data_IF_058258467832
#
_entry.id   IF_058258467832
#
_cell.length_a   1.000
_cell.length_b   1.000
_cell.length_c   1.000
_cell.angle_alpha   90.00
_cell.angle_beta   90.00
_cell.angle_gamma   90.00
#
_symmetry.space_group_name_H-M   'P 1'
#
loop_
_entity.id
_entity.type
_entity.pdbx_description
1 polymer ?
#
# COMPACT_ATOMS: atom_id res chain seq x y z
N UNK A 1 -22.27 0.14 -15.63
CA UNK A 1 -21.07 -0.65 -16.00
C UNK A 1 -19.87 -0.60 -14.46
N UNK A 2 -19.97 -1.66 -14.17
CA UNK A 2 -18.99 -1.98 -12.96
C UNK A 2 -17.60 -2.16 -13.36
N UNK A 3 -16.31 -0.72 -13.27
CA UNK A 3 -15.52 -1.63 -13.42
C UNK A 3 -14.57 -2.54 -12.39
N UNK A 4 -13.88 -3.93 -12.25
CA UNK A 4 -12.91 -4.85 -11.88
C UNK A 4 -13.10 -4.23 -9.63
N UNK A 5 -13.66 -5.49 -9.45
CA UNK A 5 -12.96 -6.02 -8.36
C UNK A 5 -12.03 -5.42 -7.04
N UNK A 6 -12.21 -4.04 -7.18
CA UNK A 6 -11.64 -3.14 -6.03
C UNK A 6 -12.64 -3.73 -4.66
N UNK A 7 -11.96 -4.08 -3.78
CA UNK A 7 -12.59 -4.15 -2.48
C UNK A 7 -12.66 -2.69 -2.07
N UNK A 8 -14.02 -1.75 -1.92
CA UNK A 8 -13.92 -0.79 -1.53
C UNK A 8 -14.32 -0.47 -0.05
N UNK A 9 -13.66 0.76 0.74
CA UNK A 9 -13.84 0.65 2.24
C UNK A 9 -14.24 2.50 2.10
N UNK A 10 -14.57 2.68 3.14
CA UNK A 10 -14.15 3.89 3.97
C UNK A 10 -12.73 4.92 3.88
N UNK A 11 -12.36 4.10 4.06
CA UNK A 11 -10.78 4.69 4.06
C UNK A 11 -10.32 3.55 2.50
N UNK A 12 -9.86 4.19 1.99
CA UNK A 12 -8.65 3.17 0.76
C UNK A 12 -6.97 3.59 0.49
N UNK A 13 -6.31 2.99 0.75
CA UNK A 13 -4.47 3.10 0.34
C UNK A 13 -4.01 2.35 -1.04
N UNK A 14 -4.18 3.17 -1.93
CA UNK A 14 -3.16 1.92 -3.12
C UNK A 14 -2.29 2.67 -3.59
N UNK A 15 -1.31 1.91 -3.70
CA UNK A 15 -0.25 2.18 -3.99
C UNK A 15 0.48 1.69 -5.55
N UNK A 16 0.61 2.24 -6.81
CA UNK A 16 1.15 2.54 -7.60
C UNK A 16 2.34 2.36 -8.30
N UNK A 17 2.75 1.18 -9.33
CA UNK A 17 3.84 2.00 -9.58
C UNK A 17 4.48 1.05 -10.95
N UNK A 18 5.47 1.65 -11.87
CA UNK A 18 5.20 1.37 -13.49
C UNK A 18 6.70 0.38 -13.57
N UNK A 19 7.16 -0.36 -12.90
CA UNK A 19 8.26 -1.47 -12.55
C UNK A 19 7.96 -2.99 -12.40
N UNK A 20 8.92 -3.77 -12.52
CA UNK A 20 8.59 -4.99 -11.84
C UNK A 20 9.55 -5.11 -10.46
N UNK A 21 9.64 -4.03 -9.69
CA UNK A 21 10.43 -4.15 -8.62
C UNK A 21 9.16 -4.81 -7.66
N UNK A 22 9.56 -5.31 -6.22
CA UNK A 22 8.41 -5.45 -5.69
C UNK A 22 9.03 -4.84 -4.20
N UNK A 23 7.62 -3.54 -4.46
CA UNK A 23 6.96 -2.57 -4.02
C UNK A 23 6.30 -3.03 -2.75
N UNK A 24 6.21 -2.91 -1.28
CA UNK A 24 5.23 -3.39 -0.63
C UNK A 24 4.35 -1.98 -0.10
N UNK A 25 3.17 -2.05 0.03
CA UNK A 25 2.29 -1.46 0.65
C UNK A 25 2.53 -1.63 2.64
N UNK A 26 3.09 -0.65 3.40
CA UNK A 26 2.95 -0.41 4.58
C UNK A 26 2.52 0.71 4.85
N UNK A 27 1.39 -0.11 6.15
CA UNK A 27 0.88 0.54 7.05
C UNK A 27 1.00 0.51 8.39
N UNK A 28 1.36 1.83 9.19
CA UNK A 28 1.70 1.82 11.15
C UNK A 28 0.22 1.87 11.27
N UNK A 29 -0.30 1.01 11.91
CA UNK A 29 -1.90 1.27 12.62
C UNK A 29 -1.21 2.03 14.01
N UNK A 30 -2.36 2.93 14.86
CA UNK A 30 -2.19 3.58 15.84
C UNK A 30 -1.96 2.87 16.97
N UNK A 31 -2.01 0.93 17.02
CA UNK A 31 -1.39 0.49 18.21
C UNK A 31 0.46 0.03 18.23
N UNK A 32 0.60 0.71 16.74
CA UNK A 32 2.23 0.08 16.69
C UNK A 32 1.88 -0.76 16.06
N UNK A 33 0.95 -1.51 15.53
CA UNK A 33 1.17 -3.01 14.60
C UNK A 33 1.48 -2.36 13.10
N UNK A 34 1.70 -3.37 12.49
CA UNK A 34 2.12 -3.17 11.16
C UNK A 34 1.00 -4.54 10.35
N UNK A 35 0.45 -3.35 8.98
CA UNK A 35 -0.14 -4.18 8.54
C UNK A 35 0.66 -3.96 6.79
N UNK A 36 1.10 -5.40 6.37
CA UNK A 36 1.44 -5.66 5.10
C UNK A 36 1.71 -6.75 4.70
N UNK A 37 1.93 -7.31 3.99
CA UNK A 37 1.73 -8.88 3.26
C UNK A 37 2.01 -9.51 4.55
N UNK A 38 3.19 -9.70 5.04
CA UNK A 38 2.78 -10.68 6.15
C UNK A 38 1.93 -10.36 7.05
N UNK A 39 1.45 -9.16 7.38
CA UNK A 39 -0.24 -9.41 8.73
C UNK A 39 -1.37 -8.37 7.78
N UNK A 40 -1.47 -9.68 6.58
CA UNK A 40 -2.44 -8.73 5.58
C UNK A 40 -4.16 -7.90 6.33
N UNK A 41 -4.27 -8.49 7.35
CA UNK A 41 -5.55 -7.70 8.37
C UNK A 41 -5.02 -7.23 9.99
N UNK A 42 -4.99 -5.97 9.65
CA UNK A 42 -4.54 -5.69 10.89
C UNK A 42 -5.22 -3.86 11.30
N UNK A 43 -5.48 -3.55 12.65
CA UNK A 43 -5.97 -2.57 12.49
C UNK A 43 -7.92 -1.83 11.93
N UNK A 44 -8.49 -3.13 11.57
CA UNK A 44 -9.82 -3.15 10.85
C UNK A 44 -9.91 -3.02 9.62
N UNK A 45 -8.62 -3.18 8.99
CA UNK A 45 -8.16 -2.71 8.02
C UNK A 45 -7.70 -4.46 6.82
N UNK A 46 -7.59 -4.16 5.80
CA UNK A 46 -6.95 -5.26 4.77
C UNK A 46 -6.53 -5.10 3.84
N UNK A 47 -5.63 -5.73 3.68
CA UNK A 47 -4.64 -5.46 2.06
C UNK A 47 -4.72 -6.68 1.03
N UNK A 48 -5.23 -6.29 -0.27
CA UNK A 48 -6.24 -7.28 -1.17
C UNK A 48 -5.08 -7.94 -2.24
N UNK A 49 -3.95 -7.12 -2.38
CA UNK A 49 -2.82 -7.59 -3.31
C UNK A 49 -1.81 -7.57 -2.90
N UNK A 50 -0.38 -8.03 -2.95
CA UNK A 50 0.98 -8.45 -2.81
C UNK A 50 1.19 -8.71 -4.08
N UNK A 51 1.92 -7.97 -5.09
CA UNK A 51 2.35 -7.55 -6.30
C UNK A 51 3.38 -7.74 -6.75
N UNK A 52 3.92 -8.21 -7.94
CA UNK A 52 5.33 -8.83 -8.10
C UNK A 52 6.32 -9.59 -6.85
N UNK A 53 5.54 -10.35 -6.00
CA UNK A 53 6.44 -11.27 -5.07
C UNK A 53 6.98 -12.44 -5.62
N UNK A 54 6.55 -13.18 -6.92
CA UNK A 54 7.39 -13.91 -7.63
C UNK A 54 7.15 -13.89 -9.14
N UNK A 55 8.34 -14.14 -9.54
CA UNK A 55 8.80 -14.12 -11.27
C UNK A 55 7.81 -14.23 -12.23
N UNK A 56 7.09 -15.42 -11.47
CA UNK A 56 6.24 -16.00 -12.46
C UNK A 56 4.77 -15.19 -12.67
N UNK A 57 5.08 -13.84 -11.90
CA UNK A 57 3.50 -13.52 -11.28
C UNK A 57 3.72 -11.93 -12.31
N UNK A 58 5.03 -11.18 -12.36
CA UNK A 58 5.29 -10.13 -12.65
C UNK A 58 4.21 -9.07 -13.42
N UNK A 59 4.15 -8.18 -12.99
CA UNK A 59 3.39 -6.62 -14.16
C UNK A 59 4.69 -5.69 -14.01
N UNK A 60 4.15 -5.00 -15.61
CA UNK A 60 4.99 -4.00 -15.33
C UNK A 60 3.98 -2.70 -14.79
N UNK A 61 3.22 -3.19 -14.55
CA UNK A 61 1.62 -2.05 -13.76
C UNK A 61 1.05 -2.69 -12.39
N UNK A 62 1.83 -2.67 -11.81
CA UNK A 62 1.67 -3.26 -10.27
C UNK A 62 1.14 -2.75 -9.41
N UNK A 63 -0.41 -2.93 -8.31
CA UNK A 63 -0.75 -2.28 -7.67
C UNK A 63 -1.23 -3.25 -6.66
N UNK A 64 -0.96 -2.45 -5.38
CA UNK A 64 -1.04 -2.62 -3.98
C UNK A 64 -2.21 -2.05 -3.67
N UNK A 65 -3.26 -2.17 -2.84
CA UNK A 65 -4.55 -1.69 -1.77
C UNK A 65 -4.62 -1.91 -0.73
N UNK A 66 -4.63 -1.54 0.18
CA UNK A 66 -5.21 -1.48 1.51
C UNK A 66 -6.76 -1.17 1.85
N UNK A 67 -7.75 -1.36 2.59
CA UNK A 67 -8.96 -0.83 2.72
C UNK A 67 -9.32 -1.30 3.88
N UNK A 68 -10.36 0.04 4.68
CA UNK A 68 -11.15 0.04 5.80
C UNK A 68 -12.58 -0.49 5.96
N UNK A 69 -13.40 -1.20 6.02
CA UNK A 69 -14.92 -0.90 5.57
C UNK A 69 -15.40 0.05 6.46
N UNK A 70 -16.80 0.77 6.37
CA UNK A 70 -17.31 1.89 6.90
C UNK A 70 -17.22 1.25 8.74
N UNK A 71 -16.45 2.28 9.09
CA UNK A 71 -16.64 2.37 10.72
C UNK A 71 -15.38 1.20 11.35
N UNK A 72 -14.26 0.08 10.53
CA UNK A 72 -13.95 -0.64 10.87
C UNK A 72 -12.42 -0.36 11.62
N UNK A 73 -12.05 0.71 11.13
CA UNK A 73 -10.70 1.64 11.30
C UNK A 73 -11.27 2.04 12.54
N UNK A 74 -9.53 1.70 13.23
CA UNK A 74 -9.44 1.87 14.81
C UNK A 74 -9.12 3.23 15.14
N UNK A 75 -9.64 3.87 15.82
CA UNK A 75 -9.62 5.15 16.16
C UNK A 75 -7.64 5.70 16.40
N UNK A 76 -7.39 6.64 15.50
CA UNK A 76 -5.71 7.03 16.04
C UNK A 76 -5.08 7.55 14.91
N UNK A 77 -3.56 7.57 14.76
CA UNK A 77 -3.28 8.11 14.28
C UNK A 77 -2.45 6.72 13.37
N UNK A 78 -2.23 6.66 11.82
CA UNK A 78 -1.75 5.83 10.92
C UNK A 78 -1.01 6.44 10.04
N UNK A 79 0.65 5.18 9.57
CA UNK A 79 0.94 6.06 8.80
C UNK A 79 1.12 5.08 7.46
N UNK A 80 1.19 5.78 6.51
CA UNK A 80 1.60 5.00 4.83
C UNK A 80 2.53 4.94 4.62
N UNK A 81 3.28 4.04 4.34
CA UNK A 81 4.56 3.51 4.27
C UNK A 81 4.64 3.02 2.57
N UNK A 82 5.95 3.23 1.92
CA UNK A 82 6.19 2.54 0.91
C UNK A 82 7.37 1.77 0.67
N UNK A 83 7.23 0.46 0.92
CA UNK A 83 8.68 -0.60 1.23
C UNK A 83 9.25 -0.96 -0.35
N UNK A 84 10.59 -1.13 -1.12
CA UNK A 84 10.96 -2.03 -1.62
C UNK A 84 12.10 -3.21 -1.15
N UNK A 85 11.55 -4.44 -1.27
CA UNK A 85 12.47 -5.30 -0.83
C UNK A 85 12.67 -6.23 -2.09
N UNK A 86 14.17 -5.98 -2.92
CA UNK A 86 14.06 -6.68 -4.19
C UNK A 86 13.85 -8.06 -4.07
N UNK A 87 13.17 -8.89 -4.73
CA UNK A 87 13.30 -10.23 -5.36
C UNK A 87 14.61 -10.62 -5.23
N UNK A 88 15.22 -11.80 -4.22
CA UNK A 88 16.37 -12.84 -4.53
C UNK A 88 16.71 -12.73 -6.47
N UNK A 89 15.77 -12.95 -7.30
CA UNK A 89 16.42 -12.97 -8.42
C UNK A 89 16.02 -11.91 -9.21
N UNK A 90 15.18 -10.43 -8.57
CA UNK A 90 15.50 -9.53 -8.88
C UNK A 90 17.03 -8.82 -10.02
N UNK A 91 17.40 -8.47 -11.27
CA UNK A 91 18.83 -8.38 -11.93
C UNK A 91 18.38 -6.89 -11.52
N UNK A 92 19.88 -6.18 -11.04
CA UNK A 92 19.69 -4.92 -10.98
C UNK A 92 18.49 -3.88 -10.49
N UNK A 93 18.44 -4.03 -9.30
CA UNK A 93 16.77 -3.51 -8.76
C UNK A 93 17.58 -1.89 -8.88
N UNK A 94 16.76 -0.86 -9.22
CA UNK A 94 16.74 0.25 -9.66
C UNK A 94 15.81 1.42 -8.67
N UNK A 95 16.10 2.14 -8.28
CA UNK A 95 15.11 3.35 -7.67
C UNK A 95 13.90 3.73 -8.36
N UNK A 96 12.62 2.97 -7.68
CA UNK A 96 11.31 3.05 -8.63
C UNK A 96 10.40 4.13 -8.32
N UNK A 97 10.02 5.03 -9.16
CA UNK A 97 8.85 5.88 -9.15
C UNK A 97 7.89 5.05 -8.86
N UNK A 98 7.09 5.74 -8.01
CA UNK A 98 5.50 5.44 -7.35
C UNK A 98 4.74 6.48 -6.98
N UNK A 99 3.09 5.86 -6.70
CA UNK A 99 2.22 6.73 -6.67
C UNK A 99 1.61 6.41 -5.87
N UNK A 100 1.24 6.77 -4.47
CA UNK A 100 -0.03 6.61 -3.84
C UNK A 100 -1.31 7.38 -3.44
N UNK A 101 -2.55 6.91 -3.86
CA UNK A 101 -3.77 7.16 -3.48
C UNK A 101 -4.21 7.02 -2.12
N UNK A 102 -4.46 8.20 -1.79
CA UNK A 102 -5.34 7.76 -0.27
C UNK A 102 -6.74 8.11 -0.58
N UNK A 103 -7.57 7.77 -0.05
CA UNK A 103 -9.47 7.86 -0.57
C UNK A 103 -9.83 8.01 1.50
N UNK A 104 -10.52 8.99 1.38
CA UNK A 104 -11.03 9.32 2.55
C UNK A 104 -12.26 9.72 2.89
N UNK A 105 -13.50 9.56 3.56
CA UNK A 105 -14.57 10.32 3.15
C UNK A 105 -14.95 10.81 2.31
N UNK A 106 -14.78 10.35 1.32
CA UNK A 106 -14.86 10.48 -0.64
C UNK A 106 -14.46 11.44 -1.00
N UNK A 107 -13.13 11.96 -0.02
CA UNK A 107 -11.87 12.56 -0.86
C UNK A 107 -10.74 12.14 -0.92
N UNK A 108 -10.00 12.08 -2.34
CA UNK A 108 -9.01 11.10 -2.74
C UNK A 108 -7.46 12.14 -3.10
N UNK A 109 -6.64 11.89 -2.49
CA UNK A 109 -4.87 12.59 -2.10
C UNK A 109 -4.36 11.99 -2.50
N UNK A 110 -3.26 12.18 -3.50
CA UNK A 110 -2.33 11.40 -4.24
C UNK A 110 -0.96 12.09 -4.00
N UNK A 111 -0.13 11.12 -3.57
CA UNK A 111 1.25 11.55 -3.32
C UNK A 111 2.25 10.66 -4.58
N UNK A 112 2.88 11.43 -4.40
CA UNK A 112 4.28 10.61 -5.88
C UNK A 112 5.34 10.57 -5.16
N UNK A 113 6.20 9.45 -5.18
CA UNK A 113 8.01 9.35 -4.20
C UNK A 113 8.44 8.59 -5.30
N UNK A 114 9.77 8.56 -4.80
CA UNK A 114 10.74 7.27 -5.30
C UNK A 114 11.27 6.45 -4.25
N UNK A 115 11.56 5.33 -4.23
CA UNK A 115 12.01 4.14 -3.86
C UNK A 115 13.13 3.82 -3.48
N UNK A 116 13.56 3.89 -3.27
CA UNK A 116 15.26 3.35 -3.23
C UNK A 116 15.33 1.44 -3.00
N UNK A 117 16.13 0.56 -3.72
CA UNK A 117 15.97 -0.68 -3.06
C UNK A 117 16.14 -0.94 -1.57
N UNK A 118 15.61 -2.01 -0.92
CA UNK A 118 15.97 -2.29 0.36
C UNK A 118 15.98 -0.89 1.50
N UNK A 119 15.05 0.27 1.20
CA UNK A 119 14.25 1.25 1.63
C UNK A 119 13.29 1.28 2.04
N UNK A 120 12.59 1.98 3.29
CA UNK A 120 11.35 2.03 3.59
C UNK A 120 11.10 3.95 3.54
N UNK A 121 10.40 3.77 3.23
CA UNK A 121 9.67 5.64 2.81
C UNK A 121 8.13 5.80 3.67
N UNK A 122 8.32 7.04 4.47
CA UNK A 122 7.08 7.30 4.98
C UNK A 122 6.52 8.50 3.86
N UNK A 123 5.30 8.23 3.82
CA UNK A 123 4.39 9.39 2.46
C UNK A 123 3.72 10.01 3.38
N UNK A 124 2.59 9.81 3.58
CA UNK A 124 1.62 10.27 4.73
C UNK A 124 1.33 9.61 6.34
N UNK A 125 0.48 10.55 6.88
CA UNK A 125 -0.12 10.22 7.95
C UNK A 125 -1.74 10.89 7.85
N UNK A 126 -2.09 10.02 8.65
CA UNK A 126 -3.85 10.70 8.54
C UNK A 126 -4.62 9.99 10.07
N UNK A 127 -5.14 10.60 10.26
CA UNK A 127 -6.08 10.50 12.06
C UNK A 127 -7.09 10.13 11.61
N UNK A 128 -7.82 8.86 12.35
CA UNK A 128 -9.09 8.41 12.43
C UNK A 128 -9.89 9.02 13.60
N UNK A 129 -10.71 9.60 13.74
CA UNK A 129 -11.34 10.35 15.27
C UNK A 129 -12.80 9.29 15.58
N UNK A 130 -12.99 9.37 16.32
CA UNK A 130 -14.75 8.54 16.96
C UNK A 130 -15.56 9.08 16.70
#
# INVERSE_FOLDING_TARGET
MSATGASSGEITATLLWNSRGDLDLVVRCPSGRQMDFRNPAECGGSLDVDANIARGQLTDRPVENAFWPAGKAEPGNYEILVRYVPRKDEERPQDTPFQVRLSRGGQESVYKGTVRPNTLVPITAFTVQR
#
